data_IF_028232270903
#
_entry.id   IF_028232270903
#
_cell.length_a   1.000
_cell.length_b   1.000
_cell.length_c   1.000
_cell.angle_alpha   90.00
_cell.angle_beta   90.00
_cell.angle_gamma   90.00
#
_symmetry.space_group_name_H-M   'P 1'
#
loop_
_entity.id
_entity.type
_entity.pdbx_description
1 polymer ?
#
# COMPACT_ATOMS: atom_id res chain seq x y z
N UNK A 1 9.78 6.55 -15.71
CA UNK A 1 10.10 5.56 -14.32
C UNK A 1 9.08 5.17 -14.17
N UNK A 2 9.26 3.42 -13.89
CA UNK A 2 8.39 2.55 -13.20
C UNK A 2 8.26 3.16 -11.82
N UNK A 3 6.99 3.70 -11.52
CA UNK A 3 5.82 3.82 -10.30
C UNK A 3 5.64 2.37 -10.41
N UNK A 4 6.35 1.42 -9.89
CA UNK A 4 5.72 0.68 -8.78
C UNK A 4 4.52 0.88 -8.49
N UNK A 5 3.20 1.03 -9.08
CA UNK A 5 2.00 1.11 -9.24
C UNK A 5 1.94 -0.39 -8.25
N UNK A 6 1.98 -0.17 -6.56
CA UNK A 6 1.63 -0.96 -5.86
C UNK A 6 0.10 -1.36 -6.22
N UNK A 7 -0.83 -2.53 -7.02
CA UNK A 7 -1.20 -2.60 -8.26
C UNK A 7 -2.61 -2.38 -6.81
N UNK A 8 -2.94 -0.77 -7.44
CA UNK A 8 -4.17 -0.17 -6.64
C UNK A 8 -5.25 -1.15 -6.44
N UNK A 9 -5.30 -2.24 -6.71
CA UNK A 9 -6.18 -3.34 -7.56
C UNK A 9 -6.33 -4.44 -6.01
N UNK A 10 -5.10 -4.62 -5.68
CA UNK A 10 -5.01 -5.78 -5.14
C UNK A 10 -4.65 -5.54 -3.40
N UNK A 11 -4.27 -4.76 -3.30
CA UNK A 11 -4.55 -4.38 -2.11
C UNK A 11 -5.73 -4.05 -1.11
N UNK A 12 -6.34 -4.75 -0.23
CA UNK A 12 -7.40 -5.02 0.45
C UNK A 12 -7.75 -3.22 1.07
N UNK A 13 -6.88 -2.95 1.72
CA UNK A 13 -6.93 -1.45 2.31
C UNK A 13 -6.89 -0.36 1.26
N UNK A 14 -6.58 -0.67 0.25
CA UNK A 14 -6.65 0.87 -0.74
C UNK A 14 -8.53 0.19 -1.32
N UNK A 15 -8.91 -0.78 -1.57
CA UNK A 15 -10.25 -1.06 -1.97
C UNK A 15 -10.80 0.01 -1.54
N UNK A 16 -11.20 -0.69 0.34
CA UNK A 16 -12.12 -0.19 1.56
C UNK A 16 -11.30 1.39 1.40
N UNK A 17 -10.51 2.16 1.10
CA UNK A 17 -10.30 3.47 1.10
C UNK A 17 -11.14 4.55 0.11
N UNK A 18 -11.29 3.38 -1.29
CA UNK A 18 -11.88 3.78 -2.19
C UNK A 18 -13.60 3.85 -2.03
N UNK A 19 -14.36 3.02 -1.40
CA UNK A 19 -15.57 2.72 -1.33
C UNK A 19 -15.74 3.96 -0.02
N UNK A 20 -14.96 4.32 0.96
CA UNK A 20 -15.17 5.51 1.65
C UNK A 20 -14.84 6.89 1.21
N UNK A 21 -14.14 6.87 0.42
CA UNK A 21 -14.19 8.07 -0.31
C UNK A 21 -15.28 8.32 -1.38
N UNK A 22 -16.03 6.89 -1.82
CA UNK A 22 -17.05 7.05 -2.61
C UNK A 22 -18.27 7.42 -2.07
N UNK A 23 -18.48 7.38 -0.62
CA UNK A 23 -19.75 7.57 0.39
C UNK A 23 -19.13 8.72 1.19
N UNK A 24 -18.25 9.43 1.13
CA UNK A 24 -17.69 10.92 1.77
C UNK A 24 -18.20 11.50 0.12
N UNK A 25 -18.28 11.52 -1.21
CA UNK A 25 -18.81 12.52 -2.17
C UNK A 25 -20.10 12.19 -2.02
N UNK A 26 -20.59 11.31 -2.09
CA UNK A 26 -22.50 11.14 -1.96
C UNK A 26 -22.85 11.88 -0.97
N UNK A 27 -22.41 12.28 0.68
CA UNK A 27 -22.47 13.01 1.79
C UNK A 27 -22.35 14.40 1.49
N UNK A 28 -23.13 15.49 1.60
CA UNK A 28 -23.20 16.89 1.79
C UNK A 28 -21.80 17.39 2.71
N UNK A 29 -21.00 18.22 2.56
CA UNK A 29 -19.98 18.97 3.26
C UNK A 29 -20.50 18.86 4.88
N UNK A 30 -19.69 18.29 5.73
CA UNK A 30 -19.79 18.11 7.05
C UNK A 30 -19.09 17.17 8.12
N UNK A 31 -18.97 16.72 9.47
CA UNK A 31 -18.45 16.19 10.13
C UNK A 31 -18.13 14.70 9.54
N UNK A 32 -19.42 14.12 9.08
CA UNK A 32 -19.55 12.58 8.61
C UNK A 32 -18.80 12.52 7.06
N UNK A 33 -18.40 13.61 6.75
CA UNK A 33 -17.77 13.38 5.28
C UNK A 33 -16.44 13.46 5.69
N UNK A 34 -16.32 14.66 6.78
CA UNK A 34 -14.61 14.60 7.01
C UNK A 34 -14.36 13.45 8.05
N UNK A 35 -15.06 12.36 8.29
CA UNK A 35 -14.62 11.48 9.29
C UNK A 35 -14.47 10.23 8.38
N UNK A 36 -15.28 10.20 6.90
CA UNK A 36 -14.70 9.07 5.72
C UNK A 36 -13.83 9.88 5.73
N UNK A 37 -13.60 10.86 4.85
CA UNK A 37 -11.99 10.77 4.36
C UNK A 37 -10.55 10.92 5.36
N UNK A 38 -10.78 10.73 6.67
CA UNK A 38 -9.50 10.81 7.59
C UNK A 38 -9.51 9.05 7.65
N UNK A 39 -10.98 8.20 7.31
CA UNK A 39 -10.69 6.88 7.22
C UNK A 39 -10.26 6.52 6.22
N UNK A 40 -10.07 6.69 5.18
CA UNK A 40 -9.65 6.54 4.07
C UNK A 40 -8.32 7.05 4.22
N UNK A 41 -7.76 8.15 4.40
CA UNK A 41 -6.35 8.03 4.41
C UNK A 41 -5.47 7.46 5.38
N UNK A 42 -6.21 7.02 6.44
CA UNK A 42 -5.57 5.70 7.36
C UNK A 42 -5.44 4.22 6.67
N UNK A 43 -6.50 4.08 6.57
CA UNK A 43 -6.22 2.90 5.14
C UNK A 43 -4.86 3.41 4.21
N UNK A 44 -5.12 4.18 3.15
CA UNK A 44 -3.87 4.63 2.60
C UNK A 44 -2.73 4.26 3.11
N UNK A 45 -2.45 5.01 4.14
CA UNK A 45 -1.37 4.62 5.34
C UNK A 45 -1.00 3.39 5.40
N UNK A 46 -1.96 2.41 5.79
CA UNK A 46 -1.48 1.03 6.18
C UNK A 46 -1.32 0.59 5.32
N UNK A 47 -1.76 0.71 3.72
CA UNK A 47 -1.29 -0.01 2.73
C UNK A 47 -0.20 0.45 2.08
N UNK A 48 0.50 1.80 2.13
CA UNK A 48 2.23 1.87 2.38
C UNK A 48 3.05 1.07 3.16
N UNK A 49 2.73 0.79 4.62
CA UNK A 49 3.32 0.18 5.59
C UNK A 49 3.34 -1.20 4.90
N UNK A 50 2.38 -1.71 4.23
CA UNK A 50 2.14 -2.87 3.86
C UNK A 50 3.06 -3.68 2.37
N UNK A 51 2.76 -2.22 1.72
CA UNK A 51 3.90 -2.58 0.24
C UNK A 51 5.21 -2.02 0.89
N UNK A 52 5.95 -1.09 1.90
CA UNK A 52 7.09 -1.22 2.61
C UNK A 52 7.76 -2.69 2.99
N UNK A 53 6.63 -3.68 3.59
CA UNK A 53 7.41 -4.41 4.55
C UNK A 53 7.30 -5.61 3.16
N UNK A 54 6.77 -5.61 2.29
CA UNK A 54 6.96 -6.61 1.17
C UNK A 54 7.99 -6.52 0.63
N UNK A 55 7.91 -5.22 0.36
CA UNK A 55 9.68 -4.59 -0.71
C UNK A 55 10.48 -4.64 0.19
N UNK A 56 10.13 -4.55 1.92
CA UNK A 56 11.72 -4.96 2.01
C UNK A 56 11.70 -6.46 2.41
N UNK A 57 10.79 -7.34 2.39
CA UNK A 57 10.72 -8.64 2.33
C UNK A 57 11.28 -9.12 0.43
N UNK A 58 11.31 -8.33 0.25
CA UNK A 58 11.24 -8.69 -1.25
C UNK A 58 12.73 -8.19 -1.81
N UNK A 59 13.43 -7.37 -1.33
CA UNK A 59 14.78 -6.94 -1.26
C UNK A 59 15.74 -7.99 -0.31
N UNK A 60 15.73 -8.53 0.54
CA UNK A 60 15.97 -9.52 1.46
C UNK A 60 16.32 -10.97 0.94
N UNK A 61 15.55 -11.19 0.22
CA UNK A 61 15.73 -12.73 -0.59
C UNK A 61 16.41 -12.61 -1.96
N UNK A 62 16.32 -11.70 -2.99
CA UNK A 62 17.36 -10.82 -3.62
C UNK A 62 19.27 -10.91 -3.11
N UNK A 63 19.54 -10.46 -1.54
CA UNK A 63 20.71 -10.42 -1.23
C UNK A 63 20.98 -11.62 -0.87
N UNK A 64 19.80 -12.52 -0.87
CA UNK A 64 20.86 -13.88 0.27
C UNK A 64 20.96 -14.81 -1.08
N UNK A 65 20.60 -14.54 -2.22
CA UNK A 65 20.97 -15.34 -3.62
C UNK A 65 22.16 -15.50 -4.13
N UNK A 66 22.52 -13.87 -3.74
CA UNK A 66 23.52 -13.04 -4.42
C UNK A 66 25.00 -13.71 -3.87
N UNK A 67 24.80 -13.77 -2.47
CA UNK A 67 26.20 -13.99 -1.63
C UNK A 67 26.82 -15.70 -1.60
N UNK A 68 26.00 -16.41 -2.69
CA UNK A 68 26.28 -17.76 -1.72
C UNK A 68 26.71 -18.30 -3.61
N UNK A 69 27.76 -17.81 -4.39
CA UNK A 69 28.24 -18.31 -5.77
C UNK A 69 29.32 -17.89 -5.98
N UNK A 70 30.21 -18.29 -4.95
CA UNK A 70 31.79 -17.83 -5.70
C UNK A 70 32.75 -18.18 -4.58
N UNK A 71 33.25 -20.03 -4.69
CA UNK A 71 34.19 -20.11 -4.43
C UNK A 71 34.82 -21.34 -4.88
N UNK A 72 35.38 -21.38 -6.02
CA UNK A 72 36.33 -22.62 -7.07
C UNK A 72 37.63 -22.53 -6.39
N UNK A 73 38.55 -23.56 -6.32
CA UNK A 73 39.66 -23.65 -6.56
C UNK A 73 39.87 -24.15 -8.14
#
# INVERSE_FOLDING_TARGET
MARMQISDETSTWLLQAKDFLDQARRLKPGPGRNELRQTAKVLRELAKHEAASESALGRDWRQRTRSGGGSAP
#
